data_IF_794795856961
#
_entry.id   IF_794795856961
#
_cell.length_a   1.000
_cell.length_b   1.000
_cell.length_c   1.000
_cell.angle_alpha   90.00
_cell.angle_beta   90.00
_cell.angle_gamma   90.00
#
_symmetry.space_group_name_H-M   'P 1'
#
loop_
_entity.id
_entity.type
_entity.pdbx_description
1 polymer ?
#
# COMPACT_ATOMS: atom_id res chain seq x y z
N UNK A 1 19.09 5.29 -23.85
CA UNK A 1 18.15 5.80 -23.25
C UNK A 1 18.73 4.93 -21.41
N UNK A 2 19.53 5.63 -20.49
CA UNK A 2 19.59 5.03 -19.38
C UNK A 2 18.31 4.23 -18.81
N UNK A 3 17.72 3.07 -18.48
CA UNK A 3 16.82 2.54 -17.80
C UNK A 3 16.75 3.48 -16.15
N UNK A 4 15.88 3.75 -16.32
CA UNK A 4 15.50 4.38 -14.45
C UNK A 4 15.14 3.37 -14.13
N UNK A 5 16.22 2.69 -13.01
CA UNK A 5 15.79 1.31 -12.26
C UNK A 5 15.38 1.73 -11.07
N UNK A 6 13.95 1.02 -9.58
CA UNK A 6 13.54 0.75 -9.35
C UNK A 6 14.65 1.72 -7.91
N UNK A 7 15.66 0.86 -8.01
CA UNK A 7 16.73 1.48 -7.16
C UNK A 7 16.95 2.82 -7.30
N UNK A 8 17.42 3.55 -8.79
CA UNK A 8 17.22 4.68 -9.12
C UNK A 8 15.81 5.71 -8.63
N UNK A 9 15.17 5.50 -8.72
CA UNK A 9 13.66 6.13 -8.44
C UNK A 9 13.25 6.34 -7.15
N UNK A 10 13.81 5.14 -6.25
CA UNK A 10 14.06 5.42 -4.69
C UNK A 10 15.17 6.28 -3.70
N UNK A 11 16.23 6.27 -4.50
CA UNK A 11 17.57 6.95 -4.30
C UNK A 11 17.30 8.36 -4.57
N UNK A 12 16.19 8.87 -5.46
CA UNK A 12 15.61 10.50 -5.26
C UNK A 12 14.50 10.37 -4.58
N UNK A 13 13.76 10.18 -4.94
CA UNK A 13 12.13 10.07 -4.16
C UNK A 13 12.62 10.18 -2.61
N UNK A 14 13.04 8.97 -1.86
CA UNK A 14 13.11 8.99 -0.34
C UNK A 14 13.35 9.81 0.15
N UNK A 15 14.98 10.85 -0.61
CA UNK A 15 15.36 12.07 -0.32
C UNK A 15 14.16 13.73 0.07
N UNK A 16 13.53 13.29 -1.48
CA UNK A 16 12.76 14.11 -1.39
C UNK A 16 11.73 14.34 -0.28
N UNK A 17 11.54 13.53 -0.23
CA UNK A 17 9.65 13.05 0.85
C UNK A 17 10.30 13.32 2.04
N UNK A 18 11.72 13.12 2.58
CA UNK A 18 12.35 13.19 3.72
C UNK A 18 12.27 15.01 4.22
N UNK A 19 12.90 15.28 2.87
CA UNK A 19 13.40 16.93 2.77
C UNK A 19 11.87 17.65 3.20
N UNK A 20 10.80 17.69 2.28
CA UNK A 20 9.34 17.86 2.27
C UNK A 20 8.57 17.69 4.04
N UNK A 21 9.09 16.54 4.68
CA UNK A 21 8.38 16.39 5.81
C UNK A 21 9.51 16.97 6.88
N UNK A 22 10.47 16.66 6.63
CA UNK A 22 11.59 17.95 7.60
C UNK A 22 11.20 19.42 7.22
N UNK A 23 11.10 19.87 6.57
CA UNK A 23 10.07 21.15 6.03
C UNK A 23 8.95 21.51 6.64
N UNK A 24 8.22 21.05 6.92
CA UNK A 24 6.68 20.88 7.00
C UNK A 24 7.28 21.08 8.63
N UNK A 25 8.10 19.83 9.08
CA UNK A 25 8.07 20.09 10.79
C UNK A 25 8.81 21.58 11.30
N UNK A 26 10.17 22.18 10.44
CA UNK A 26 10.49 23.07 10.71
C UNK A 26 9.42 24.46 10.74
N UNK A 27 8.57 24.49 9.44
CA UNK A 27 7.89 25.43 9.64
C UNK A 27 6.68 25.08 10.55
N UNK A 28 6.10 24.37 11.20
CA UNK A 28 5.43 24.02 12.23
C UNK A 28 6.14 24.44 13.54
N UNK A 29 7.12 24.45 14.15
CA UNK A 29 7.54 24.79 15.00
C UNK A 29 8.15 26.25 14.83
N UNK A 30 7.88 27.01 14.14
CA UNK A 30 8.42 28.19 13.89
C UNK A 30 7.35 28.84 13.58
N UNK A 31 6.08 28.72 13.44
CA UNK A 31 5.15 29.37 13.43
C UNK A 31 4.39 29.09 14.60
N UNK A 32 4.64 28.09 15.62
CA UNK A 32 3.72 27.59 16.93
C UNK A 32 2.67 26.68 16.51
N UNK A 33 2.40 25.91 14.85
CA UNK A 33 1.22 25.08 14.32
C UNK A 33 1.75 23.18 15.48
N UNK A 34 0.97 23.04 16.13
CA UNK A 34 1.17 21.46 16.60
C UNK A 34 0.58 20.58 15.94
N UNK A 35 1.18 20.37 14.82
CA UNK A 35 1.21 19.39 13.94
C UNK A 35 1.84 18.47 13.94
N UNK A 36 3.20 18.27 14.72
CA UNK A 36 3.92 17.06 15.27
C UNK A 36 3.55 17.38 16.63
N UNK A 37 3.20 15.87 17.26
CA UNK A 37 3.30 15.82 18.39
C UNK A 37 4.24 14.31 18.97
N UNK A 38 5.36 14.01 19.86
CA UNK A 38 5.87 13.62 19.28
C UNK A 38 5.15 12.14 20.05
N UNK A 39 4.23 12.13 20.46
CA UNK A 39 3.63 10.50 20.53
C UNK A 39 2.70 10.26 19.29
N UNK A 40 2.72 11.12 18.84
CA UNK A 40 1.61 10.70 17.33
C UNK A 40 2.79 10.35 16.43
N UNK A 41 3.94 11.18 16.45
CA UNK A 41 5.12 10.64 15.52
C UNK A 41 5.64 8.64 15.39
N UNK A 42 5.90 8.56 16.95
CA UNK A 42 6.10 6.69 17.67
C UNK A 42 4.73 6.64 16.83
N UNK A 43 3.72 6.82 17.10
CA UNK A 43 2.69 6.13 16.55
C UNK A 43 2.82 5.78 15.38
N UNK A 44 2.84 6.79 14.09
CA UNK A 44 2.65 7.07 12.66
C UNK A 44 3.99 6.47 12.50
N UNK A 45 4.95 6.14 13.04
CA UNK A 45 6.15 5.82 12.61
C UNK A 45 6.27 4.05 13.02
N UNK A 46 5.40 3.44 13.96
CA UNK A 46 5.16 2.59 14.03
C UNK A 46 4.33 1.62 13.40
N UNK A 47 3.03 2.10 13.18
CA UNK A 47 2.15 1.98 12.06
C UNK A 47 3.11 1.47 10.67
N UNK A 48 4.07 2.96 10.79
CA UNK A 48 4.33 2.30 8.72
C UNK A 48 5.29 0.94 9.01
N UNK A 49 6.11 1.02 10.03
CA UNK A 49 6.81 -0.31 10.23
C UNK A 49 5.85 -1.67 10.32
N UNK A 50 5.05 -1.20 11.10
CA UNK A 50 3.73 -2.74 10.67
C UNK A 50 3.22 -3.02 9.75
N UNK A 51 2.76 -2.08 9.06
CA UNK A 51 2.88 -1.92 7.86
C UNK A 51 3.37 -2.70 6.81
N UNK A 52 4.83 -2.08 6.49
CA UNK A 52 5.87 -2.83 5.45
C UNK A 52 5.80 -4.12 6.40
N UNK A 53 6.04 -4.49 7.45
CA UNK A 53 6.31 -5.98 8.02
C UNK A 53 5.39 -6.97 7.40
N UNK A 54 3.90 -6.11 7.75
CA UNK A 54 3.04 -7.07 7.70
C UNK A 54 2.47 -7.11 5.97
N UNK A 55 2.97 -6.05 5.15
CA UNK A 55 2.83 -6.76 3.61
C UNK A 55 3.73 -7.25 3.49
N UNK A 56 4.93 -7.55 3.88
CA UNK A 56 6.06 -8.22 3.31
C UNK A 56 5.39 -10.01 3.39
N UNK A 57 5.30 -10.07 4.81
CA UNK A 57 4.74 -10.89 5.07
C UNK A 57 3.34 -11.92 4.33
N UNK A 58 2.28 -11.10 4.25
CA UNK A 58 1.18 -11.22 3.07
C UNK A 58 1.42 -11.45 2.11
N UNK A 59 1.94 -10.72 1.50
CA UNK A 59 2.14 -10.39 -0.62
C UNK A 59 3.47 -11.95 -0.16
N UNK A 60 4.39 -11.99 0.65
CA UNK A 60 5.07 -12.84 0.30
C UNK A 60 4.24 -14.33 0.50
N UNK A 61 3.65 -14.24 1.76
CA UNK A 61 2.71 -15.87 1.63
C UNK A 61 2.14 -15.90 0.47
N UNK A 62 1.18 -14.95 0.20
CA UNK A 62 0.21 -15.04 -0.77
C UNK A 62 0.98 -15.16 -2.42
N UNK A 63 1.96 -14.75 -2.59
CA UNK A 63 2.95 -15.07 -3.87
C UNK A 63 3.46 -16.27 -3.80
N UNK A 64 3.93 -17.00 -2.33
CA UNK A 64 4.34 -18.40 -2.38
C UNK A 64 3.36 -19.26 -2.42
N UNK A 65 2.04 -19.17 -1.81
CA UNK A 65 1.15 -19.73 -1.77
C UNK A 65 0.63 -20.16 -3.49
N UNK A 66 0.28 -18.80 -4.20
CA UNK A 66 0.02 -18.87 -5.71
C UNK A 66 0.83 -19.48 -6.73
N UNK A 67 2.03 -19.39 -6.78
CA UNK A 67 3.17 -20.10 -7.26
C UNK A 67 2.84 -21.90 -6.57
N UNK A 68 2.67 -22.48 -5.77
CA UNK A 68 2.73 -23.42 -5.20
C UNK A 68 0.88 -23.94 -5.76
N UNK A 69 0.04 -23.35 -5.67
CA UNK A 69 -1.16 -23.46 -6.40
C UNK A 69 -0.99 -23.43 -7.57
N UNK A 70 -0.69 -22.76 -8.48
CA UNK A 70 0.02 -22.41 -9.78
C UNK A 70 0.27 -23.73 -10.24
N UNK A 71 1.36 -24.07 -9.48
CA UNK A 71 2.61 -25.56 -10.10
C UNK A 71 1.53 -26.66 -10.11
N UNK A 72 1.20 -26.77 -8.87
CA UNK A 72 0.29 -28.26 -8.54
C UNK A 72 -2.04 -28.42 -8.57
N UNK A 73 -1.98 -27.42 -8.39
CA UNK A 73 -3.48 -27.51 -8.77
C UNK A 73 -4.13 -26.59 -9.76
N UNK A 74 -3.72 -26.44 -10.59
CA UNK A 74 -3.24 -25.81 -11.96
C UNK A 74 -3.92 -26.28 -12.98
N UNK A 75 -5.13 -27.17 -12.95
CA UNK A 75 -5.53 -28.53 -14.05
C UNK A 75 -5.38 -27.57 -15.70
N UNK A 76 -5.98 -26.14 -15.70
CA UNK A 76 -6.60 -25.21 -16.18
C UNK A 76 -5.64 -23.98 -16.55
N UNK A 77 -4.77 -23.70 -17.81
CA UNK A 77 -4.15 -22.69 -17.86
C UNK A 77 -5.06 -21.44 -18.83
N UNK A 78 -5.40 -20.33 -18.33
CA UNK A 78 -6.32 -19.43 -19.01
C UNK A 78 -5.32 -18.95 -19.96
N UNK A 79 -4.27 -18.91 -19.89
CA UNK A 79 -3.45 -18.67 -21.11
C UNK A 79 -2.93 -19.52 -22.21
N UNK A 80 -3.36 -20.48 -22.03
CA UNK A 80 -3.54 -21.42 -23.03
C UNK A 80 -5.37 -21.51 -23.86
N UNK A 81 -5.93 -20.96 -23.10
CA UNK A 81 -7.34 -20.94 -23.41
C UNK A 81 -7.87 -19.38 -24.21
N UNK A 82 -7.06 -18.55 -24.29
CA UNK A 82 -7.80 -17.33 -24.66
C UNK A 82 -6.08 -16.28 -25.02
N UNK A 83 -6.73 -15.72 -26.20
CA UNK A 83 -5.40 -14.53 -26.61
C UNK A 83 -5.20 -13.77 -25.16
N UNK A 84 -3.78 -14.01 -25.08
CA UNK A 84 -3.30 -12.69 -24.80
C UNK A 84 -3.65 -11.43 -24.25
N UNK A 85 -3.98 -10.71 -24.98
CA UNK A 85 -5.01 -9.37 -24.50
C UNK A 85 -6.25 -9.39 -24.06
N UNK A 86 -6.76 -10.85 -24.04
CA UNK A 86 -8.24 -11.15 -23.47
C UNK A 86 -8.12 -11.78 -22.27
N UNK A 87 -6.91 -12.36 -21.76
CA UNK A 87 -6.58 -12.39 -20.98
C UNK A 87 -6.42 -11.66 -19.54
N UNK A 88 -5.56 -10.20 -20.52
CA UNK A 88 -5.11 -8.81 -19.83
C UNK A 88 -6.82 -7.95 -19.15
N UNK A 89 -7.65 -8.33 -20.39
CA UNK A 89 -9.00 -7.33 -19.99
C UNK A 89 -9.59 -8.55 -18.73
N UNK A 90 -9.92 -9.65 -18.95
CA UNK A 90 -10.34 -10.56 -17.35
C UNK A 90 -10.05 -10.44 -16.28
N UNK A 91 -8.33 -10.23 -16.68
CA UNK A 91 -7.60 -9.89 -15.31
C UNK A 91 -7.89 -8.70 -14.61
N UNK A 92 -7.98 -7.51 -15.49
CA UNK A 92 -8.47 -5.92 -15.02
C UNK A 92 -9.58 -6.35 -14.19
N UNK A 93 -10.95 -6.80 -14.80
CA UNK A 93 -11.89 -6.70 -14.62
C UNK A 93 -11.93 -7.37 -13.21
N UNK A 94 -11.28 -8.80 -13.31
CA UNK A 94 -11.50 -9.58 -11.93
C UNK A 94 -10.57 -9.33 -10.93
N UNK A 95 -9.46 -8.00 -10.80
CA UNK A 95 -8.81 -7.21 -10.03
C UNK A 95 -9.38 -6.73 -9.53
N UNK A 96 -10.44 -5.53 -10.39
CA UNK A 96 -11.26 -4.46 -10.05
C UNK A 96 -12.87 -5.17 -9.21
N UNK A 97 -13.17 -5.49 -9.94
CA UNK A 97 -14.65 -6.71 -8.87
C UNK A 97 -13.84 -7.14 -7.90
N UNK A 98 -12.40 -7.78 -7.55
CA UNK A 98 -11.93 -7.94 -6.15
C UNK A 98 -11.64 -6.95 -5.27
N UNK A 99 -11.27 -6.35 -5.43
CA UNK A 99 -11.05 -5.02 -4.90
C UNK A 99 -12.40 -4.05 -4.47
N UNK A 100 -13.62 -4.26 -5.42
CA UNK A 100 -14.49 -3.50 -5.29
C UNK A 100 -15.21 -4.09 -3.90
N UNK A 101 -14.94 -5.48 -3.72
CA UNK A 101 -16.00 -6.35 -2.88
C UNK A 101 -15.17 -6.54 -1.83
N UNK A 102 -13.77 -6.53 -1.81
CA UNK A 102 -13.00 -6.14 -0.53
C UNK A 102 -13.11 -4.64 -0.01
N UNK A 103 -13.08 -3.42 -0.67
CA UNK A 103 -13.36 -2.76 -0.05
C UNK A 103 -15.18 -2.45 0.57
N UNK A 104 -16.04 -3.08 -0.17
CA UNK A 104 -17.31 -2.91 0.19
C UNK A 104 -17.32 -3.66 1.48
N UNK A 105 -16.75 -5.08 1.31
CA UNK A 105 -17.03 -5.90 2.79
C UNK A 105 -16.38 -5.35 4.03
N UNK A 106 -15.12 -4.68 3.45
CA UNK A 106 -14.59 -3.46 4.51
C UNK A 106 -15.54 -2.92 5.29
N UNK A 107 -16.01 -2.01 4.75
CA UNK A 107 -17.76 -0.86 5.20
C UNK A 107 -18.75 -1.60 5.77
N UNK A 108 -18.57 -3.55 5.82
CA UNK A 108 -20.19 -3.92 6.42
C UNK A 108 -19.76 -4.81 7.30
N UNK A 109 -18.59 -5.79 7.46
CA UNK A 109 -18.04 -6.46 8.46
C UNK A 109 -16.85 -5.77 9.36
N UNK A 110 -17.23 -6.51 10.51
CA UNK A 110 -16.42 -5.44 11.97
C UNK A 110 -15.35 -5.54 11.64
N UNK A 111 -14.68 -6.96 11.86
CA UNK A 111 -13.54 -7.38 11.42
C UNK A 111 -13.01 -6.60 10.55
N UNK A 112 -12.93 -6.51 8.84
CA UNK A 112 -12.33 -5.76 7.84
C UNK A 112 -12.71 -4.51 7.98
N UNK A 113 -13.42 -3.64 8.91
CA UNK A 113 -14.08 -2.60 9.62
C UNK A 113 -12.51 -2.66 10.38
N UNK A 114 -12.24 -2.92 10.59
CA UNK A 114 -11.47 -3.10 12.69
C UNK A 114 -9.45 -2.22 11.62
N UNK A 115 -9.40 -3.31 10.88
CA UNK A 115 -8.14 -3.02 9.35
C UNK A 115 -8.59 -1.92 8.70
N UNK A 116 -9.35 -1.73 8.49
CA UNK A 116 -10.05 -0.74 7.28
C UNK A 116 -10.06 0.71 7.28
N UNK A 117 -10.42 1.07 9.07
CA UNK A 117 -10.65 2.06 9.72
C UNK A 117 -9.66 3.01 9.42
N UNK A 118 -8.06 2.87 10.16
CA UNK A 118 -7.36 3.70 9.98
C UNK A 118 -7.19 4.16 8.95
N UNK A 119 -7.25 3.75 7.52
CA UNK A 119 -7.33 4.69 6.08
C UNK A 119 -8.32 5.71 6.48
N UNK A 120 -9.36 5.66 6.94
CA UNK A 120 -10.17 6.91 7.37
C UNK A 120 -10.53 7.48 8.63
N UNK A 121 -9.70 7.62 9.59
CA UNK A 121 -9.64 8.23 10.87
C UNK A 121 -8.54 9.29 10.74
N UNK A 122 -8.16 9.54 9.80
CA UNK A 122 -6.44 10.81 10.12
C UNK A 122 -7.85 12.31 10.31
N UNK A 123 -7.72 12.85 11.16
CA UNK A 123 -8.34 14.18 11.24
C UNK A 123 -7.61 15.33 10.59
N UNK A 124 -6.42 14.96 10.64
CA UNK A 124 -5.36 15.98 9.45
C UNK A 124 -4.81 15.38 8.51
N UNK A 125 -4.89 16.18 7.62
CA UNK A 125 -4.35 15.61 6.32
C UNK A 125 -3.01 15.98 6.31
N UNK A 126 -1.58 15.68 6.49
CA UNK A 126 -0.50 16.02 6.59
C UNK A 126 0.79 15.47 5.73
N UNK A 127 1.71 15.14 5.57
CA UNK A 127 2.40 14.20 4.00
C UNK A 127 2.85 13.00 4.72
N UNK A 128 2.90 12.84 6.26
CA UNK A 128 3.20 11.18 7.01
C UNK A 128 1.59 10.88 6.76
N UNK A 129 0.64 10.80 6.83
CA UNK A 129 -0.63 10.71 6.57
C UNK A 129 -0.75 10.36 4.83
N UNK A 130 -0.56 10.93 4.27
CA UNK A 130 -0.53 11.02 2.81
C UNK A 130 0.23 9.51 2.06
N UNK A 131 0.66 9.20 2.93
CA UNK A 131 1.61 7.87 2.16
C UNK A 131 1.57 6.81 3.54
N UNK A 132 0.74 6.36 3.66
CA UNK A 132 0.14 5.09 4.81
C UNK A 132 -0.76 4.28 4.03
#
# INVERSE_FOLDING_TARGET
MAEVSTVTVYAVGVPIILLMIAAEAIVSAWKGYRFYDARDTVGTVGMLAGNIAMAGLTKGFAFIAYLYLYNHFSPVKINDLIPTWAVWVLTFVAIDLNFYFYHRLSHRVRCLWAVHMNHHCSEEMNFTVARR
#
